data_IF_143819325015
#
_entry.id   IF_143819325015
#
_cell.length_a   1.000
_cell.length_b   1.000
_cell.length_c   1.000
_cell.angle_alpha   90.00
_cell.angle_beta   90.00
_cell.angle_gamma   90.00
#
_symmetry.space_group_name_H-M   'P 1'
#
loop_
_entity.id
_entity.type
_entity.pdbx_description
1 polymer ?
#
# COMPACT_ATOMS: atom_id res chain seq x y z
N UNK A 1 14.69 24.34 -25.77
CA UNK A 1 14.18 24.14 -24.29
C UNK A 1 14.55 22.32 -24.47
N UNK A 2 15.25 22.45 -23.08
CA UNK A 2 15.04 20.53 -22.47
C UNK A 2 14.43 20.16 -22.56
N UNK A 3 13.78 19.21 -22.83
CA UNK A 3 12.46 18.18 -22.35
C UNK A 3 12.46 18.19 -20.67
N UNK A 4 10.89 18.66 -20.23
CA UNK A 4 10.52 18.73 -18.90
C UNK A 4 10.16 17.22 -18.57
N UNK A 5 11.04 16.77 -17.76
CA UNK A 5 10.11 15.04 -17.72
C UNK A 5 9.00 15.52 -16.71
N UNK A 6 7.67 14.57 -17.55
CA UNK A 6 6.52 14.71 -18.13
C UNK A 6 6.09 13.22 -16.75
N UNK A 7 7.09 13.16 -15.54
CA UNK A 7 5.73 12.20 -15.19
C UNK A 7 5.11 13.07 -13.21
N UNK A 8 4.09 12.86 -13.28
CA UNK A 8 3.33 13.33 -12.55
C UNK A 8 3.92 11.87 -11.06
N UNK A 9 4.86 12.82 -10.41
CA UNK A 9 5.34 11.76 -9.40
C UNK A 9 4.01 12.06 -8.27
N UNK A 10 3.32 10.80 -8.21
CA UNK A 10 1.78 10.59 -6.79
C UNK A 10 2.92 10.85 -5.50
N UNK A 11 2.13 11.62 -4.91
CA UNK A 11 2.46 11.97 -3.79
C UNK A 11 2.68 10.40 -2.59
N UNK A 12 3.50 10.86 -1.99
CA UNK A 12 4.01 9.81 -1.13
C UNK A 12 2.94 9.36 -0.04
N UNK A 13 2.44 7.99 -0.08
CA UNK A 13 1.55 7.60 0.92
C UNK A 13 1.93 7.25 2.24
N UNK A 14 1.78 8.07 3.52
CA UNK A 14 2.14 7.09 4.96
C UNK A 14 1.91 5.74 5.21
N UNK A 15 2.80 5.17 5.78
CA UNK A 15 2.31 3.94 6.02
C UNK A 15 1.15 4.10 7.29
N UNK A 16 0.13 3.00 7.10
CA UNK A 16 -1.36 2.89 7.91
C UNK A 16 -1.13 2.47 9.17
N UNK A 17 -0.65 2.99 11.01
CA UNK A 17 -0.22 2.19 11.50
C UNK A 17 -2.29 2.10 12.85
N UNK A 18 -2.34 0.98 12.89
CA UNK A 18 -3.49 0.82 13.97
C UNK A 18 -3.40 -0.16 14.84
N UNK A 19 -4.08 0.56 15.92
CA UNK A 19 -3.91 -0.38 17.51
C UNK A 19 -4.93 -1.06 17.59
N UNK A 20 -4.64 -2.45 18.10
CA UNK A 20 -5.61 -3.29 18.55
C UNK A 20 -5.24 -3.97 20.04
N UNK A 21 -5.76 -3.26 21.24
CA UNK A 21 -5.86 -3.77 22.44
C UNK A 21 -6.91 -5.29 22.82
N UNK A 22 -6.51 -6.34 23.60
CA UNK A 22 -7.14 -7.32 22.90
C UNK A 22 -7.58 -7.21 24.75
N UNK A 23 -8.99 -8.19 24.85
CA UNK A 23 -9.41 -7.83 26.25
C UNK A 23 -8.30 -8.59 27.54
N UNK A 24 -8.79 -8.80 28.66
CA UNK A 24 -7.77 -9.00 30.02
C UNK A 24 -8.12 -10.45 29.74
N UNK A 25 -6.96 -10.82 29.99
CA UNK A 25 -7.00 -12.56 29.59
C UNK A 25 -7.34 -13.19 31.24
N UNK A 26 -8.18 -14.59 31.09
CA UNK A 26 -8.42 -15.47 32.13
C UNK A 26 -7.32 -14.93 33.50
N UNK A 27 -6.40 -15.47 33.16
CA UNK A 27 -4.88 -15.22 34.06
C UNK A 27 -4.94 -14.00 34.67
N UNK A 28 -4.87 -12.89 33.85
CA UNK A 28 -4.86 -11.15 34.24
C UNK A 28 -6.30 -11.09 35.21
N UNK A 29 -7.36 -11.40 34.81
CA UNK A 29 -8.31 -11.64 35.61
C UNK A 29 -8.46 -11.97 36.80
N UNK A 30 -8.02 -13.05 36.83
CA UNK A 30 -7.81 -14.16 38.47
C UNK A 30 -6.74 -13.07 39.27
N UNK A 31 -5.65 -12.71 38.64
CA UNK A 31 -4.52 -12.05 39.60
C UNK A 31 -5.28 -10.73 39.65
N UNK A 32 -6.31 -9.85 39.72
CA UNK A 32 -6.69 -8.81 39.88
C UNK A 32 -5.56 -8.27 39.52
N UNK A 33 -5.57 -7.76 38.12
CA UNK A 33 -4.54 -6.57 37.54
C UNK A 33 -5.30 -5.83 37.32
N UNK A 34 -5.06 -4.62 36.62
CA UNK A 34 -5.45 -3.61 36.54
C UNK A 34 -5.37 -2.95 34.79
N UNK A 35 -6.54 -2.65 34.47
CA UNK A 35 -6.60 -2.45 32.84
C UNK A 35 -6.04 -0.50 33.17
N UNK A 36 -4.84 -0.60 32.18
CA UNK A 36 -4.17 0.57 32.58
C UNK A 36 -3.98 0.83 30.46
N UNK A 37 -4.76 0.51 29.67
CA UNK A 37 -4.91 1.31 28.29
C UNK A 37 -6.72 1.47 28.32
N UNK A 38 -7.06 2.94 27.73
CA UNK A 38 -8.08 3.41 27.31
C UNK A 38 -8.25 3.86 25.86
N UNK A 39 -9.10 3.56 25.34
CA UNK A 39 -9.41 4.17 23.67
C UNK A 39 -10.59 4.72 23.61
N UNK A 40 -10.45 5.39 22.68
CA UNK A 40 -11.22 5.83 21.85
C UNK A 40 -11.54 5.56 20.42
N UNK A 41 -12.34 4.57 19.88
CA UNK A 41 -12.87 4.10 18.41
C UNK A 41 -12.99 5.27 17.96
N UNK A 42 -13.48 5.96 17.95
CA UNK A 42 -14.31 7.41 17.00
C UNK A 42 -12.92 8.23 16.61
N UNK A 43 -12.49 8.26 17.46
CA UNK A 43 -11.26 9.18 17.44
C UNK A 43 -10.11 8.67 17.04
N UNK A 44 -9.62 7.54 17.10
CA UNK A 44 -8.42 7.33 16.98
C UNK A 44 -7.50 6.76 18.26
N UNK A 45 -7.99 7.37 19.15
CA UNK A 45 -6.80 7.88 20.57
C UNK A 45 -6.74 6.63 21.43
N UNK A 46 -5.60 6.58 22.51
CA UNK A 46 -5.38 5.39 23.07
C UNK A 46 -4.65 6.29 24.49
N UNK A 47 -5.13 6.00 25.46
CA UNK A 47 -4.94 6.39 26.88
C UNK A 47 -3.97 5.41 27.31
N UNK A 48 -2.51 5.69 27.72
CA UNK A 48 -1.96 4.86 28.93
C UNK A 48 -1.46 5.01 29.90
N UNK A 49 -2.27 5.16 31.01
CA UNK A 49 -1.81 4.88 32.90
C UNK A 49 -0.90 4.61 33.03
N UNK A 50 -0.10 5.19 33.87
CA UNK A 50 1.04 4.59 34.56
C UNK A 50 0.57 4.24 35.88
N UNK A 51 0.61 2.89 36.20
CA UNK A 51 0.37 2.35 37.20
C UNK A 51 1.13 2.57 38.63
N UNK A 52 2.43 2.97 38.58
CA UNK A 52 3.63 3.28 39.68
C UNK A 52 3.14 4.95 40.15
N UNK A 53 2.68 5.68 39.03
CA UNK A 53 2.56 7.13 39.43
C UNK A 53 0.67 7.06 38.79
N UNK A 54 0.22 7.72 40.30
CA UNK A 54 -1.57 7.58 39.68
C UNK A 54 -1.62 9.19 39.81
N UNK A 55 -0.52 10.52 39.95
CA UNK A 55 -0.61 11.63 39.84
C UNK A 55 -0.11 11.99 38.24
N UNK A 56 0.40 11.02 37.39
CA UNK A 56 1.04 10.89 36.21
C UNK A 56 -0.44 11.10 35.13
N UNK A 57 -0.56 12.12 34.59
CA UNK A 57 -1.68 12.35 33.21
C UNK A 57 -1.31 11.16 32.68
N UNK A 58 -2.65 10.09 31.95
CA UNK A 58 -2.64 9.19 30.87
C UNK A 58 -2.02 10.00 29.32
N UNK A 59 -1.01 9.40 28.93
CA UNK A 59 0.10 9.28 27.97
C UNK A 59 -0.92 8.90 26.67
N UNK A 60 -1.30 10.20 26.08
CA UNK A 60 -2.10 10.38 24.59
C UNK A 60 -1.22 10.07 23.18
N UNK A 61 -1.87 9.41 22.59
CA UNK A 61 -1.36 8.58 21.09
C UNK A 61 -2.69 8.77 20.17
N UNK A 62 -2.34 8.89 19.45
CA UNK A 62 -3.67 9.05 17.76
C UNK A 62 -3.08 8.76 16.65
N UNK A 63 -3.97 7.48 16.73
CA UNK A 63 -3.51 6.62 15.25
C UNK A 63 -4.55 6.19 14.09
N UNK A 64 -3.95 6.18 12.89
CA UNK A 64 -5.00 5.91 11.70
C UNK A 64 -6.73 5.06 12.35
N UNK A 65 -6.40 4.06 13.13
CA UNK A 65 -7.60 3.71 13.91
C UNK A 65 -7.50 2.71 15.10
N UNK A 66 -8.39 2.46 16.21
CA UNK A 66 -7.78 2.01 17.03
C UNK A 66 -8.90 1.30 17.29
N UNK A 67 -9.04 -0.02 17.43
CA UNK A 67 -9.64 -1.68 18.14
C UNK A 67 -9.71 -1.91 19.32
N UNK A 68 -10.71 -1.56 20.31
CA UNK A 68 -10.65 -2.09 21.26
C UNK A 68 -10.88 -3.18 21.87
N UNK A 69 -11.38 -3.87 23.20
CA UNK A 69 -11.41 -5.44 23.20
C UNK A 69 -12.69 -5.93 22.99
N UNK A 70 -13.76 -4.90 22.20
CA UNK A 70 -15.03 -5.42 21.71
C UNK A 70 -15.05 -5.73 20.17
N UNK A 71 -13.73 -4.84 19.76
CA UNK A 71 -13.90 -4.79 17.69
C UNK A 71 -13.77 -6.78 17.58
N UNK A 72 -14.10 -7.14 16.75
CA UNK A 72 -14.59 -8.24 16.30
C UNK A 72 -13.46 -8.40 14.61
N UNK A 73 -12.92 -9.76 14.64
CA UNK A 73 -11.99 -9.78 13.65
C UNK A 73 -12.49 -9.27 12.07
N UNK A 74 -14.08 -9.31 11.48
CA UNK A 74 -14.35 -9.25 10.86
C UNK A 74 -13.76 -7.52 10.13
N UNK A 75 -14.95 -7.03 11.40
CA UNK A 75 -14.50 -5.31 11.10
C UNK A 75 -12.99 -4.60 10.75
N UNK A 76 -12.24 -5.70 11.85
CA UNK A 76 -10.70 -5.54 12.12
C UNK A 76 -10.32 -5.53 10.36
N UNK A 77 -10.61 -6.62 9.47
CA UNK A 77 -10.47 -7.08 8.52
C UNK A 77 -10.85 -5.88 7.51
N UNK A 78 -12.14 -5.81 7.35
CA UNK A 78 -12.84 -4.51 6.40
C UNK A 78 -12.10 -3.32 6.63
N UNK A 79 -11.37 -2.84 7.77
CA UNK A 79 -11.66 -1.38 7.68
C UNK A 79 -9.62 -1.50 7.61
N UNK A 80 -9.28 -2.23 7.73
CA UNK A 80 -7.60 -2.24 8.08
C UNK A 80 -6.68 -3.06 6.74
N UNK A 81 -7.33 -4.03 6.54
CA UNK A 81 -6.33 -5.04 5.75
C UNK A 81 -7.18 -5.28 4.09
N UNK A 82 -8.39 -5.38 4.34
CA UNK A 82 -9.41 -5.49 3.09
C UNK A 82 -8.71 -4.12 1.71
N UNK A 83 -8.49 -3.21 1.84
CA UNK A 83 -8.03 -1.94 1.19
C UNK A 83 -6.56 -2.24 0.64
N UNK A 84 -5.69 -2.68 1.54
CA UNK A 84 -4.55 -3.59 0.89
C UNK A 84 -4.50 -4.41 0.15
N UNK A 85 -5.34 -5.67 0.24
CA UNK A 85 -5.53 -6.59 -0.73
C UNK A 85 -5.98 -6.40 -1.76
N UNK A 86 -7.33 -5.36 -1.32
CA UNK A 86 -7.68 -4.36 -3.37
C UNK A 86 -6.83 -4.14 -3.99
N UNK A 87 -5.77 -3.31 -3.26
CA UNK A 87 -4.86 -2.74 -4.57
C UNK A 87 -3.87 -4.20 -4.57
N UNK A 88 -3.26 -4.99 -4.06
CA UNK A 88 -2.92 -5.74 -4.44
C UNK A 88 -3.31 -6.79 -5.96
N UNK A 89 -4.56 -7.23 -5.38
CA UNK A 89 -5.30 -7.26 -7.00
C UNK A 89 -5.33 -6.57 -7.95
N UNK A 90 -5.09 -5.55 -7.80
CA UNK A 90 -4.67 -3.97 -8.87
C UNK A 90 -3.21 -4.00 -9.50
N UNK A 91 -2.13 -5.15 -8.87
CA UNK A 91 -1.33 -4.80 -8.95
C UNK A 91 -0.12 -4.39 -8.33
N UNK A 92 -0.50 -3.59 -6.98
CA UNK A 92 0.25 -2.84 -6.01
C UNK A 92 1.26 -4.09 -5.00
N UNK A 93 2.24 -3.50 -4.58
CA UNK A 93 2.59 -4.46 -3.00
C UNK A 93 1.63 -4.26 -2.45
N UNK A 94 1.69 -4.72 -1.37
CA UNK A 94 0.99 -5.01 0.39
C UNK A 94 1.54 -5.48 0.96
N UNK A 95 1.86 -4.99 2.21
CA UNK A 95 2.02 -5.56 3.65
C UNK A 95 1.49 -5.03 4.38
N UNK A 96 1.10 -6.49 5.21
CA UNK A 96 0.57 -6.06 6.60
C UNK A 96 0.89 -6.69 7.38
N UNK A 97 1.53 -6.04 8.85
CA UNK A 97 2.46 -6.75 9.91
C UNK A 97 1.95 -6.17 10.94
N UNK A 98 1.59 -7.79 11.96
CA UNK A 98 1.46 -7.52 13.57
C UNK A 98 2.59 -7.27 14.42
N UNK A 99 2.44 -6.25 14.96
CA UNK A 99 3.85 -6.21 16.26
C UNK A 99 3.21 -5.90 17.56
N UNK A 100 4.54 -6.35 18.11
CA UNK A 100 3.47 -6.06 19.94
C UNK A 100 4.27 -7.40 20.87
N UNK A 101 4.31 -6.89 21.99
CA UNK A 101 4.84 -7.78 23.42
C UNK A 101 4.46 -9.66 22.80
N UNK A 102 4.85 -10.49 23.19
CA UNK A 102 4.27 -11.89 23.19
C UNK A 102 2.77 -12.04 23.83
N UNK A 103 1.96 -12.50 23.28
CA UNK A 103 0.77 -12.87 23.80
C UNK A 103 -0.17 -11.74 23.91
N UNK A 104 0.42 -10.55 23.27
CA UNK A 104 -1.23 -9.59 22.82
C UNK A 104 -1.99 -9.50 22.12
N UNK A 105 -1.88 -10.88 21.22
CA UNK A 105 -3.02 -11.19 20.19
C UNK A 105 -2.07 -11.01 18.79
N UNK A 106 -0.85 -10.79 18.00
CA UNK A 106 -0.30 -10.71 17.04
C UNK A 106 -0.94 -11.88 16.01
N UNK A 107 -0.54 -13.35 16.04
CA UNK A 107 -1.03 -14.11 15.37
C UNK A 107 -2.55 -14.47 15.81
N UNK A 108 -3.46 -14.11 16.78
CA UNK A 108 -4.98 -13.85 16.75
C UNK A 108 -5.72 -12.70 15.65
N UNK A 109 -4.87 -12.05 15.80
CA UNK A 109 -5.01 -10.90 14.67
C UNK A 109 -4.80 -11.50 13.28
N UNK A 110 -3.52 -11.76 13.22
CA UNK A 110 -2.98 -12.07 11.70
C UNK A 110 -3.70 -13.55 11.20
N UNK A 111 -3.46 -14.78 11.58
CA UNK A 111 -4.54 -15.69 11.66
C UNK A 111 -6.27 -15.86 12.62
N UNK A 112 -5.78 -15.60 13.61
CA UNK A 112 -7.29 -15.96 14.58
C UNK A 112 -7.69 -17.23 14.74
N UNK A 113 -8.59 -18.05 14.92
CA UNK A 113 -9.14 -19.35 15.01
C UNK A 113 -10.43 -19.39 13.46
N UNK A 114 -9.76 -20.76 13.10
CA UNK A 114 -10.20 -21.42 11.94
C UNK A 114 -11.79 -21.54 12.12
N UNK A 115 -11.93 -21.70 13.26
CA UNK A 115 -13.51 -22.22 13.86
C UNK A 115 -13.81 -21.64 14.89
N UNK A 116 -14.84 -20.61 15.21
CA UNK A 116 -15.77 -20.34 14.27
C UNK A 116 -15.17 -19.35 13.10
N UNK A 117 -16.44 -19.11 12.13
CA UNK A 117 -15.63 -18.34 11.19
C UNK A 117 -15.73 -16.77 11.01
N UNK A 118 -16.18 -16.51 12.56
CA UNK A 118 -15.76 -14.61 12.80
C UNK A 118 -15.15 -14.74 13.47
N UNK A 119 -14.54 -15.62 14.09
CA UNK A 119 -12.96 -15.60 14.46
C UNK A 119 -11.73 -15.82 13.65
N UNK A 120 -11.85 -15.90 12.71
CA UNK A 120 -10.95 -15.90 11.40
C UNK A 120 -10.23 -14.83 11.23
N UNK A 121 -8.69 -14.77 11.45
CA UNK A 121 -8.14 -13.15 11.21
C UNK A 121 -7.79 -12.64 9.78
N UNK A 122 -7.02 -11.86 9.81
CA UNK A 122 -6.18 -11.07 8.28
C UNK A 122 -6.35 -12.29 7.31
N UNK A 123 -5.02 -13.16 7.77
CA UNK A 123 -4.99 -14.16 6.34
C UNK A 123 -5.77 -15.31 5.56
N UNK A 124 -6.51 -15.59 7.03
CA UNK A 124 -8.02 -16.96 5.94
C UNK A 124 -8.90 -15.51 5.80
N UNK A 125 -9.16 -14.32 5.71
CA UNK A 125 -9.87 -13.59 5.54
C UNK A 125 -9.56 -13.18 4.09
N UNK A 126 -8.07 -12.98 3.79
CA UNK A 126 -7.65 -12.20 2.42
C UNK A 126 -7.19 -13.17 1.54
N UNK A 127 -7.11 -14.56 2.01
CA UNK A 127 -7.70 -15.81 1.06
C UNK A 127 -9.00 -15.57 0.17
N UNK A 128 -9.72 -15.52 1.29
CA UNK A 128 -11.18 -15.23 0.34
C UNK A 128 -11.66 -14.75 -0.32
N UNK A 129 -11.45 -13.33 -0.09
CA UNK A 129 -11.22 -11.61 -0.50
C UNK A 129 -10.80 -11.64 -1.79
N UNK A 130 -9.37 -13.03 -1.73
CA UNK A 130 -8.18 -13.13 -2.93
C UNK A 130 -9.45 -13.68 -4.04
N UNK A 131 -9.80 -14.59 -4.24
CA UNK A 131 -10.27 -15.22 -4.80
C UNK A 131 -12.06 -14.67 -5.33
N UNK A 132 -12.84 -14.32 -4.25
CA UNK A 132 -13.86 -13.48 -4.56
C UNK A 132 -13.35 -12.39 -5.37
N UNK A 133 -12.72 -11.52 -5.36
CA UNK A 133 -12.21 -10.87 -6.25
C UNK A 133 -11.74 -11.41 -7.58
N UNK A 134 -11.23 -12.22 -7.77
CA UNK A 134 -10.77 -12.96 -8.85
C UNK A 134 -12.02 -13.60 -9.92
N UNK A 135 -12.76 -13.91 -9.01
CA UNK A 135 -13.94 -14.73 -9.41
C UNK A 135 -15.23 -13.44 -10.29
N UNK A 136 -14.69 -12.49 -9.73
CA UNK A 136 -16.11 -11.34 -10.10
C UNK A 136 -15.14 -10.43 -11.25
N UNK A 137 -14.06 -10.82 -11.58
CA UNK A 137 -12.90 -10.44 -12.95
C UNK A 137 -13.24 -11.16 -14.02
N UNK A 138 -13.97 -10.15 -15.04
CA UNK A 138 -14.17 -11.37 -16.37
C UNK A 138 -13.02 -11.21 -17.14
N UNK A 139 -13.01 -10.55 -17.39
CA UNK A 139 -11.69 -10.19 -18.81
C UNK A 139 -10.14 -10.39 -18.23
N UNK A 140 -9.84 -11.08 -17.58
CA UNK A 140 -8.76 -11.09 -17.28
C UNK A 140 -8.26 -12.24 -16.64
N UNK A 141 -7.09 -12.93 -16.67
CA UNK A 141 -6.70 -14.24 -16.39
C UNK A 141 -5.60 -13.83 -15.46
N UNK A 142 -6.15 -15.09 -14.48
CA UNK A 142 -4.91 -14.73 -12.69
C UNK A 142 -4.13 -15.71 -12.65
N UNK A 143 -2.69 -15.66 -12.07
CA UNK A 143 -2.23 -16.47 -11.94
C UNK A 143 -1.88 -16.12 -9.77
N UNK A 144 -1.97 -17.40 -9.09
CA UNK A 144 -1.52 -17.16 -7.96
C UNK A 144 -0.78 -17.55 -7.18
N UNK A 145 0.35 -17.37 -6.57
CA UNK A 145 1.38 -18.10 -6.16
C UNK A 145 1.53 -18.12 -4.36
N UNK A 146 1.60 -19.24 -3.70
CA UNK A 146 2.32 -18.79 -2.23
C UNK A 146 3.02 -19.30 -1.83
N UNK A 147 4.28 -18.61 -0.71
CA UNK A 147 5.30 -18.92 -0.68
C UNK A 147 5.29 -18.81 1.65
N UNK A 148 5.79 -19.57 1.79
CA UNK A 148 5.69 -19.58 3.31
C UNK A 148 7.41 -19.70 4.28
N UNK A 149 7.74 -18.15 4.67
CA UNK A 149 8.91 -18.67 5.60
C UNK A 149 8.84 -18.11 6.94
N UNK A 150 9.95 -18.37 7.94
CA UNK A 150 10.62 -18.45 9.02
C UNK A 150 11.87 -17.37 8.82
N UNK A 151 11.51 -16.65 9.89
CA UNK A 151 13.17 -15.95 10.43
C UNK A 151 13.37 -15.86 11.63
N UNK A 152 14.10 -17.11 11.81
CA UNK A 152 14.46 -17.50 13.11
C UNK A 152 16.06 -17.34 13.72
N UNK A 153 16.70 -16.63 14.17
CA UNK A 153 17.76 -16.50 14.73
C UNK A 153 18.60 -16.21 13.22
N UNK A 154 18.19 -14.89 13.05
CA UNK A 154 18.93 -14.25 11.82
C UNK A 154 19.02 -15.60 10.85
N UNK A 155 18.37 -17.01 10.38
CA UNK A 155 18.64 -17.55 9.46
C UNK A 155 17.01 -17.19 8.79
N UNK A 156 16.96 -17.38 7.48
CA UNK A 156 15.58 -17.90 6.93
C UNK A 156 15.46 -19.22 6.06
N UNK A 157 14.70 -19.62 7.32
CA UNK A 157 14.33 -21.00 6.11
C UNK A 157 12.95 -21.24 5.80
N UNK A 158 12.51 -21.88 5.19
CA UNK A 158 11.56 -22.55 4.07
C UNK A 158 10.31 -23.35 4.67
N UNK A 159 9.00 -22.73 4.84
CA UNK A 159 8.13 -23.75 5.81
C UNK A 159 7.76 -24.97 4.77
N UNK A 160 7.64 -24.68 3.36
CA UNK A 160 6.96 -24.96 2.36
C UNK A 160 7.73 -26.01 1.89
N UNK A 161 9.27 -26.05 2.07
CA UNK A 161 10.56 -27.01 1.72
C UNK A 161 10.10 -28.56 2.57
N UNK A 162 10.46 -29.58 1.76
CA UNK A 162 10.59 -30.88 2.14
C UNK A 162 11.78 -30.81 3.06
N UNK A 163 13.26 -30.71 2.87
CA UNK A 163 14.04 -29.65 3.23
C UNK A 163 14.32 -28.93 4.64
N UNK A 164 13.71 -29.11 5.82
CA UNK A 164 13.74 -28.04 6.70
C UNK A 164 15.07 -27.75 6.78
N UNK A 165 16.19 -28.03 6.80
CA UNK A 165 17.35 -27.76 7.40
C UNK A 165 18.34 -27.17 6.25
N UNK A 166 17.64 -27.05 5.18
CA UNK A 166 18.34 -25.97 4.19
C UNK A 166 18.02 -24.74 4.79
N UNK A 167 19.57 -23.45 4.70
CA UNK A 167 19.23 -22.28 4.67
C UNK A 167 19.37 -21.10 3.72
N UNK A 168 18.23 -19.99 3.22
CA UNK A 168 17.73 -20.07 2.20
C UNK A 168 18.86 -18.32 2.32
N UNK A 169 19.33 -18.05 1.18
CA UNK A 169 19.71 -16.74 1.32
C UNK A 169 19.07 -15.87 0.67
N UNK A 170 19.42 -14.42 0.99
CA UNK A 170 18.82 -13.02 0.38
C UNK A 170 19.06 -12.56 -0.47
N UNK A 171 19.08 -12.52 -1.66
CA UNK A 171 19.89 -11.98 -3.16
C UNK A 171 18.97 -10.08 -3.45
N UNK A 172 19.67 -9.61 -4.22
CA UNK A 172 18.79 -8.60 -4.75
C UNK A 172 19.06 -8.67 -5.95
N UNK A 173 17.88 -8.03 -6.64
CA UNK A 173 17.25 -8.32 -7.93
C UNK A 173 17.04 -6.51 -8.71
N UNK A 174 17.31 -6.24 -9.51
CA UNK A 174 17.15 -4.46 -10.65
C UNK A 174 15.53 -4.48 -10.25
N UNK A 175 14.96 -5.68 -11.06
CA UNK A 175 13.18 -5.23 -10.62
C UNK A 175 12.77 -5.96 -9.68
N UNK A 176 12.80 -7.22 -9.11
CA UNK A 176 12.37 -7.58 -7.97
C UNK A 176 12.49 -6.72 -6.58
N UNK A 177 13.73 -6.11 -6.68
CA UNK A 177 13.85 -5.87 -5.39
C UNK A 177 14.74 -7.23 -4.01
N UNK A 178 14.62 -6.92 -3.00
CA UNK A 178 15.20 -8.09 -2.61
C UNK A 178 14.49 -9.47 -2.07
N UNK A 179 14.79 -10.37 -2.89
CA UNK A 179 13.91 -11.56 -2.76
C UNK A 179 14.99 -12.87 -2.18
N UNK A 180 14.00 -13.92 -1.31
CA UNK A 180 14.76 -15.65 -1.01
C UNK A 180 14.87 -15.83 -2.19
N UNK A 181 16.60 -16.49 -2.08
CA UNK A 181 17.07 -17.14 -3.48
C UNK A 181 16.44 -18.59 -3.24
N UNK A 182 15.75 -19.46 -4.13
CA UNK A 182 15.07 -21.50 -3.63
C UNK A 182 14.33 -21.59 -2.70
N UNK A 183 13.30 -20.30 -2.84
CA UNK A 183 12.04 -20.17 -1.65
C UNK A 183 11.02 -20.98 -2.71
N UNK A 184 10.88 -22.11 -1.84
CA UNK A 184 9.23 -22.76 -2.17
C UNK A 184 8.42 -21.77 -2.84
N UNK A 185 7.80 -21.93 -3.79
CA UNK A 185 6.39 -21.71 -3.95
C UNK A 185 5.30 -22.76 -4.50
N UNK A 186 3.69 -22.41 -3.86
CA UNK A 186 3.12 -23.16 -4.69
C UNK A 186 1.93 -22.54 -5.49
N UNK A 187 1.38 -22.80 -6.86
CA UNK A 187 0.64 -22.21 -7.02
C UNK A 187 -0.91 -22.97 -6.70
N UNK A 188 -1.54 -21.94 -6.79
CA UNK A 188 -3.20 -22.06 -6.07
C UNK A 188 -4.07 -21.60 -7.09
N UNK A 189 -5.46 -22.54 -7.03
CA UNK A 189 -6.34 -22.18 -7.44
C UNK A 189 -7.50 -21.93 -6.96
N UNK A 190 -7.82 -22.22 -5.62
CA UNK A 190 -8.51 -22.02 -4.75
C UNK A 190 -8.43 -21.47 -3.13
N UNK A 191 -9.34 -20.67 -2.75
CA UNK A 191 -9.06 -20.65 -1.46
C UNK A 191 -9.02 -22.32 0.05
N UNK A 192 -9.56 -23.37 -0.74
CA UNK A 192 -8.41 -24.88 0.12
C UNK A 192 -7.19 -24.49 0.24
N UNK A 193 -6.67 -24.96 -1.10
CA UNK A 193 -4.90 -24.60 -1.74
C UNK A 193 -4.82 -23.86 -1.01
N UNK A 194 -5.00 -22.66 -0.82
CA UNK A 194 -4.12 -21.73 0.19
C UNK A 194 -4.12 -22.04 1.31
N UNK A 195 -5.19 -22.56 2.07
CA UNK A 195 -5.14 -23.18 3.57
C UNK A 195 -4.44 -24.34 3.91
N UNK A 196 -4.28 -24.86 2.93
CA UNK A 196 -3.49 -26.14 2.68
C UNK A 196 -1.82 -25.50 2.65
N UNK A 197 -1.43 -24.77 1.77
CA UNK A 197 0.26 -24.42 2.30
C UNK A 197 0.16 -23.52 3.35
N UNK A 198 -0.79 -23.12 3.94
CA UNK A 198 -0.57 -22.34 5.50
C UNK A 198 -0.44 -23.44 6.53
N UNK A 199 -1.42 -24.26 6.46
CA UNK A 199 -1.33 -26.10 7.30
C UNK A 199 0.17 -26.27 7.07
N UNK A 200 0.17 -26.99 6.12
CA UNK A 200 1.36 -27.59 5.77
C UNK A 200 2.54 -26.86 6.11
N UNK A 201 2.64 -25.37 6.29
CA UNK A 201 4.16 -24.24 6.98
C UNK A 201 3.57 -24.34 8.27
N UNK A 202 2.70 -23.95 8.59
CA UNK A 202 2.62 -24.39 10.09
C UNK A 202 3.24 -25.38 11.07
N UNK A 203 2.45 -27.02 10.04
CA UNK A 203 3.11 -28.00 10.96
C UNK A 203 4.70 -28.39 10.74
N UNK A 204 5.31 -27.81 9.86
CA UNK A 204 7.00 -27.32 9.86
C UNK A 204 7.13 -26.53 11.03
N UNK A 205 7.15 -25.82 10.82
CA UNK A 205 6.88 -24.76 12.50
C UNK A 205 7.11 -25.39 12.98
N UNK A 206 5.92 -26.09 13.72
CA UNK A 206 5.52 -26.38 15.21
C UNK A 206 6.76 -27.86 15.19
N UNK A 207 7.25 -28.25 14.49
CA UNK A 207 7.93 -29.72 13.73
C UNK A 207 9.11 -28.87 14.45
N UNK A 208 9.73 -27.65 13.63
CA UNK A 208 10.95 -27.32 14.02
C UNK A 208 11.33 -26.66 15.53
N UNK A 209 10.19 -26.28 16.13
CA UNK A 209 9.49 -25.43 17.25
C UNK A 209 10.03 -26.84 18.27
N UNK A 210 9.52 -28.07 18.21
CA UNK A 210 9.57 -29.10 18.96
C UNK A 210 11.34 -29.66 18.84
N UNK A 211 11.82 -29.62 17.40
CA UNK A 211 13.31 -30.01 16.95
C UNK A 211 14.45 -29.00 17.97
N UNK A 212 13.99 -28.18 18.21
CA UNK A 212 14.96 -26.94 18.42
C UNK A 212 14.80 -26.27 19.44
N UNK A 213 13.42 -26.69 20.25
CA UNK A 213 13.20 -25.74 21.94
C UNK A 213 13.12 -24.63 21.36
N UNK A 214 12.02 -24.18 20.50
CA UNK A 214 11.88 -22.92 19.37
C UNK A 214 10.21 -22.77 20.06
N UNK A 215 10.37 -21.18 20.18
CA UNK A 215 8.92 -20.74 20.74
C UNK A 215 8.46 -20.12 19.61
N UNK A 216 7.16 -20.15 18.62
CA UNK A 216 6.21 -19.24 17.67
C UNK A 216 6.62 -18.15 18.06
N UNK A 217 6.88 -17.40 19.38
CA UNK A 217 6.66 -16.10 20.07
C UNK A 217 8.09 -16.17 19.60
N UNK A 218 9.45 -16.10 19.29
CA UNK A 218 10.65 -16.61 19.25
C UNK A 218 10.96 -16.43 17.59
N UNK A 219 10.14 -16.28 16.39
CA UNK A 219 10.25 -16.38 15.06
C UNK A 219 9.22 -15.13 14.41
N UNK A 220 10.04 -14.82 13.47
CA UNK A 220 8.68 -14.42 12.47
C UNK A 220 8.55 -15.27 11.46
N UNK A 221 6.86 -14.96 10.74
CA UNK A 221 6.87 -15.64 9.74
C UNK A 221 6.47 -14.49 8.68
N UNK A 222 6.33 -14.94 7.58
CA UNK A 222 6.04 -14.39 6.66
C UNK A 222 5.32 -15.12 5.34
N UNK A 223 4.17 -14.83 5.42
CA UNK A 223 3.30 -15.69 4.11
C UNK A 223 3.21 -14.72 3.25
N UNK A 224 3.64 -15.08 2.18
CA UNK A 224 3.84 -14.10 0.64
C UNK A 224 2.70 -14.43 -0.22
N UNK A 225 2.07 -13.87 -0.78
CA UNK A 225 1.28 -14.13 -1.93
C UNK A 225 1.24 -13.23 -3.21
N UNK A 226 1.58 -13.97 -4.51
CA UNK A 226 2.00 -12.89 -5.54
C UNK A 226 0.15 -13.65 -6.80
N UNK A 227 0.28 -12.41 -6.75
CA UNK A 227 -1.22 -12.83 -7.69
C UNK A 227 -0.56 -11.87 -9.04
N UNK A 228 -0.36 -12.59 -10.29
CA UNK A 228 0.04 -12.00 -12.27
C UNK A 228 -1.19 -12.18 -12.28
N UNK A 229 -1.71 -10.89 -12.98
CA UNK A 229 -2.97 -11.12 -13.90
C UNK A 229 -2.36 -10.46 -15.05
N UNK A 230 -3.28 -11.00 -16.40
CA UNK A 230 -3.39 -10.60 -17.56
C UNK A 230 -4.53 -10.08 -18.13
N UNK A 231 -4.51 -8.82 -18.93
CA UNK A 231 -5.52 -8.85 -19.99
C UNK A 231 -4.76 -8.31 -21.36
N UNK A 232 -5.82 -8.76 -21.95
CA UNK A 232 -5.70 -8.69 -23.58
C UNK A 232 -6.42 -7.73 -23.79
N UNK A 233 -5.52 -6.70 -24.54
CA UNK A 233 -5.91 -5.24 -24.90
C UNK A 233 -6.90 -5.33 -26.29
N UNK A 234 -7.74 -4.28 -27.48
CA UNK A 234 -8.92 -4.75 -28.11
C UNK A 234 -7.53 -4.59 -29.52
N UNK A 235 -6.52 -4.23 -29.26
CA UNK A 235 -4.95 -4.78 -30.17
C UNK A 235 -3.76 -5.63 -30.53
N UNK A 236 -4.44 -6.78 -29.29
CA UNK A 236 -4.21 -8.11 -29.24
C UNK A 236 -2.66 -8.21 -28.49
N UNK A 237 -2.73 -6.67 -27.44
CA UNK A 237 -1.43 -6.75 -26.32
C UNK A 237 -1.57 -7.32 -25.24
N UNK A 238 -0.87 -8.26 -24.50
CA UNK A 238 -0.84 -8.77 -23.31
C UNK A 238 -0.66 -7.48 -22.38
N UNK A 239 -1.47 -7.03 -21.40
CA UNK A 239 -0.94 -6.38 -20.53
C UNK A 239 -0.87 -7.18 -18.88
N UNK A 240 0.56 -7.26 -18.68
CA UNK A 240 0.70 -7.65 -17.36
C UNK A 240 0.79 -6.95 -15.96
N UNK A 241 0.54 -7.49 -14.79
CA UNK A 241 0.67 -6.73 -13.76
C UNK A 241 0.72 -7.99 -12.67
N UNK A 242 1.47 -7.54 -11.57
CA UNK A 242 2.28 -8.55 -10.37
C UNK A 242 1.71 -7.82 -9.06
N UNK A 243 0.68 -8.82 -8.01
CA UNK A 243 1.18 -7.94 -6.94
C UNK A 243 1.51 -8.81 -5.84
N UNK A 244 1.88 -8.14 -5.11
CA UNK A 244 2.37 -9.15 -4.04
C UNK A 244 2.10 -8.42 -2.59
N UNK A 245 1.29 -9.94 -1.86
CA UNK A 245 0.90 -9.56 -0.41
C UNK A 245 1.93 -10.01 0.59
N UNK A 246 2.21 -9.50 1.41
CA UNK A 246 3.05 -10.18 2.71
C UNK A 246 2.07 -9.93 3.80
N UNK A 247 2.15 -11.15 4.40
CA UNK A 247 1.18 -10.81 5.38
C UNK A 247 2.21 -11.50 6.83
N UNK A 248 2.69 -10.69 7.81
CA UNK A 248 3.33 -11.12 8.51
C UNK A 248 3.25 -11.01 9.83
N UNK A 249 3.56 -11.96 10.62
CA UNK A 249 3.37 -12.36 12.14
C UNK A 249 5.07 -12.10 12.80
N UNK A 250 5.15 -11.22 13.38
CA UNK A 250 6.21 -10.93 14.10
C UNK A 250 6.52 -11.60 15.60
N UNK A 251 7.61 -11.54 15.35
CA UNK A 251 8.30 -11.84 17.30
C UNK A 251 8.17 -11.14 18.27
N UNK A 252 8.02 -11.80 19.65
CA UNK A 252 7.40 -10.62 20.69
C UNK A 252 8.62 -9.71 20.62
N UNK A 253 8.17 -8.33 21.02
CA UNK A 253 8.53 -7.45 21.24
C UNK A 253 9.44 -7.12 22.16
N UNK A 254 9.23 -7.89 23.59
CA UNK A 254 9.65 -7.73 24.96
C UNK A 254 11.34 -7.70 24.85
N UNK A 255 11.37 -6.90 25.89
CA UNK A 255 13.11 -6.74 26.32
C UNK A 255 13.11 -8.17 27.16
N UNK A 256 14.61 -8.49 26.44
CA UNK A 256 15.30 -9.56 27.58
C UNK A 256 15.19 -9.46 28.95
N UNK A 257 15.20 -8.70 29.74
CA UNK A 257 15.72 -8.60 31.14
C UNK A 257 14.18 -9.31 32.08
N UNK A 258 12.64 -9.46 31.30
CA UNK A 258 11.86 -9.89 30.97
C UNK A 258 11.46 -11.21 31.19
N UNK A 259 12.60 -12.08 30.42
CA UNK A 259 12.87 -13.80 30.07
C UNK A 259 13.44 -14.24 31.21
N UNK A 260 14.11 -14.10 31.83
CA UNK A 260 14.92 -14.63 32.82
C UNK A 260 15.82 -15.52 32.07
N UNK A 261 16.16 -15.52 31.04
CA UNK A 261 16.97 -16.36 30.22
C UNK A 261 18.20 -16.61 30.55
N UNK A 262 18.21 -17.80 30.52
CA UNK A 262 20.21 -17.84 31.10
C UNK A 262 20.94 -18.73 29.53
N UNK A 263 22.26 -18.65 29.66
CA UNK A 263 22.83 -19.90 28.55
C UNK A 263 22.73 -19.91 27.24
N UNK A 264 22.73 -20.90 26.60
CA UNK A 264 21.66 -20.31 24.84
C UNK A 264 20.93 -19.88 24.40
N UNK A 265 19.56 -19.83 25.46
CA UNK A 265 18.40 -18.93 25.26
C UNK A 265 18.96 -17.78 25.92
N UNK A 266 19.89 -17.38 26.13
CA UNK A 266 20.02 -15.71 26.35
C UNK A 266 20.75 -15.04 25.17
N UNK A 267 21.51 -16.15 24.24
CA UNK A 267 22.21 -16.11 22.95
C UNK A 267 20.86 -15.98 21.97
N UNK A 268 20.31 -16.50 22.05
CA UNK A 268 18.79 -16.95 21.11
C UNK A 268 17.90 -15.68 21.20
N UNK A 269 17.45 -14.67 22.67
CA UNK A 269 16.97 -14.05 22.84
C UNK A 269 17.30 -12.39 21.93
N UNK A 270 19.26 -12.70 22.22
CA UNK A 270 20.00 -11.68 21.68
C UNK A 270 19.82 -11.57 20.12
N UNK A 271 20.00 -12.55 19.59
CA UNK A 271 19.33 -12.35 18.17
C UNK A 271 18.09 -12.20 18.04
N UNK A 272 16.76 -12.85 18.38
CA UNK A 272 15.61 -12.13 18.24
C UNK A 272 15.17 -10.44 18.39
N UNK A 273 15.96 -10.31 19.56
CA UNK A 273 16.00 -8.92 19.62
C UNK A 273 16.86 -8.04 18.78
N UNK A 274 17.82 -8.49 18.33
CA UNK A 274 18.53 -8.01 17.28
C UNK A 274 17.33 -7.63 15.79
N UNK A 275 17.13 -8.10 15.11
CA UNK A 275 15.74 -8.28 14.32
C UNK A 275 15.02 -6.72 14.11
N UNK A 276 14.20 -7.28 15.58
CA UNK A 276 13.14 -6.23 15.91
C UNK A 276 14.00 -4.56 16.27
N UNK A 277 14.75 -4.70 16.84
CA UNK A 277 16.06 -3.72 17.39
C UNK A 277 16.52 -3.00 15.93
N UNK A 278 16.60 -4.10 14.82
CA UNK A 278 17.31 -3.17 13.67
C UNK A 278 15.95 -2.71 13.06
N UNK A 279 14.82 -3.49 13.05
CA UNK A 279 13.22 -2.53 12.60
C UNK A 279 13.23 -1.36 13.46
N UNK A 280 13.53 -1.00 14.46
CA UNK A 280 13.75 -0.34 15.20
C UNK A 280 14.45 1.03 14.72
N UNK A 281 15.36 0.91 14.08
CA UNK A 281 16.93 1.95 13.40
C UNK A 281 16.25 2.49 12.43
N UNK A 282 15.39 1.06 11.15
CA UNK A 282 15.04 1.65 10.26
C UNK A 282 13.79 2.38 10.13
N UNK A 283 12.90 2.34 11.37
CA UNK A 283 12.11 3.40 11.32
C UNK A 283 12.38 4.72 11.65
N UNK A 284 13.04 4.60 12.61
CA UNK A 284 13.77 5.85 13.24
C UNK A 284 14.33 6.57 12.54
N UNK A 285 15.37 6.14 11.18
CA UNK A 285 16.00 6.44 10.63
C UNK A 285 14.97 7.02 9.37
N UNK A 286 13.95 5.92 9.05
CA UNK A 286 13.03 6.60 7.60
C UNK A 286 12.39 8.02 8.51
N UNK A 287 12.31 8.12 9.44
CA UNK A 287 11.41 9.28 10.09
C UNK A 287 12.00 10.79 10.64
N UNK A 288 13.07 10.76 10.40
CA UNK A 288 14.07 11.15 10.51
C UNK A 288 14.97 11.98 9.28
N UNK A 289 14.63 13.13 8.99
CA UNK A 289 14.87 13.93 7.71
C UNK A 289 16.15 14.76 7.76
N UNK A 290 17.56 14.29 8.60
CA UNK A 290 18.55 14.51 8.46
C UNK A 290 19.30 12.65 8.06
N UNK A 291 18.56 11.95 8.44
CA UNK A 291 19.64 10.58 7.92
C UNK A 291 19.60 10.52 6.46
N UNK A 292 20.63 10.14 6.04
CA UNK A 292 20.59 9.85 4.56
C UNK A 292 20.75 8.14 4.28
N UNK A 293 21.39 7.78 5.28
CA UNK A 293 21.45 5.97 4.88
C UNK A 293 20.26 5.23 6.22
N UNK A 294 19.71 4.69 5.27
CA UNK A 294 18.65 3.43 6.16
C UNK A 294 19.34 2.14 6.41
N UNK A 295 19.39 1.46 7.62
CA UNK A 295 20.32 0.42 7.98
C UNK A 295 19.33 -0.81 7.89
N UNK A 296 18.68 -1.02 6.51
CA UNK A 296 17.99 -2.39 6.22
C UNK A 296 18.88 -3.56 6.49
N UNK A 297 20.35 -3.58 6.44
CA UNK A 297 20.96 -4.78 6.03
C UNK A 297 21.72 -5.51 7.86
N UNK A 298 20.94 -4.43 8.74
CA UNK A 298 21.32 -4.77 10.12
C UNK A 298 20.51 -6.26 10.42
N UNK A 299 19.53 -6.51 9.57
CA UNK A 299 18.74 -7.58 9.84
C UNK A 299 18.26 -8.33 8.79
N UNK A 300 18.15 -9.55 8.37
CA UNK A 300 17.13 -10.27 7.39
C UNK A 300 15.79 -9.82 7.56
N UNK A 301 14.97 -9.59 8.50
CA UNK A 301 13.56 -8.91 8.33
C UNK A 301 13.57 -7.69 7.96
N UNK A 302 14.64 -6.92 8.24
CA UNK A 302 14.65 -5.20 7.40
C UNK A 302 15.15 -5.51 5.77
N UNK A 303 15.85 -6.16 5.65
CA UNK A 303 16.09 -6.46 4.31
C UNK A 303 15.24 -7.16 3.21
N UNK A 304 13.92 -8.12 3.83
CA UNK A 304 13.05 -8.36 3.46
C UNK A 304 11.73 -7.65 3.30
N UNK A 305 11.56 -6.46 4.55
CA UNK A 305 10.77 -5.61 4.79
C UNK A 305 11.03 -4.33 4.22
N UNK A 306 12.18 -4.54 3.76
CA UNK A 306 12.73 -2.53 2.73
C UNK A 306 11.95 -2.29 2.36
N UNK A 307 11.13 -2.97 0.92
CA UNK A 307 10.33 -2.68 0.06
C UNK A 307 9.23 -1.58 0.98
N UNK A 308 8.92 -2.26 2.41
CA UNK A 308 7.80 -2.41 2.67
C UNK A 308 7.85 -0.77 3.74
N UNK A 309 8.85 -0.48 4.07
CA UNK A 309 9.13 0.63 4.85
C UNK A 309 9.99 1.57 4.23
N UNK A 310 9.28 2.87 3.47
CA UNK A 310 10.47 3.83 2.56
C UNK A 310 10.13 3.34 0.98
N UNK A 311 9.61 2.08 0.49
CA UNK A 311 9.62 1.74 -1.00
C UNK A 311 8.64 1.89 -1.50
N UNK A 312 8.41 1.13 -2.31
CA UNK A 312 7.22 0.94 -3.50
C UNK A 312 6.05 -0.47 -2.84
N UNK A 313 5.73 -0.05 -1.40
CA UNK A 313 4.59 -0.91 -1.31
C UNK A 313 3.75 -0.32 -0.37
N UNK A 314 2.05 -0.70 -0.43
CA UNK A 314 1.13 0.19 1.07
C UNK A 314 1.37 -0.75 2.01
N UNK A 315 1.34 -0.11 3.05
CA UNK A 315 1.76 -0.66 3.93
C UNK A 315 1.14 -0.56 5.49
N UNK A 316 0.59 -1.53 5.98
CA UNK A 316 -0.31 -1.43 7.32
C UNK A 316 0.49 -2.21 8.48
N UNK A 317 0.54 -1.49 9.74
CA UNK A 317 1.55 -1.85 10.93
C UNK A 317 -0.02 -1.94 11.81
N UNK A 318 -0.39 -3.24 12.26
CA UNK A 318 -1.31 -3.53 13.38
C UNK A 318 0.03 -3.57 15.01
N UNK A 319 -0.52 -2.79 15.74
CA UNK A 319 0.15 -2.48 16.65
C UNK A 319 -0.74 -3.04 18.01
N UNK A 320 -0.33 -4.47 18.41
CA UNK A 320 -1.24 -5.70 18.76
C UNK A 320 -0.54 -5.02 20.69
N UNK A 321 -1.68 -4.87 21.82
CA UNK A 321 -1.41 -4.08 23.36
C UNK A 321 -2.20 -5.47 23.98
N UNK A 322 -1.45 -5.55 25.67
CA UNK A 322 -2.19 -6.13 26.64
C UNK A 322 -2.63 -4.98 27.32
N UNK A 323 -3.92 -5.31 27.86
CA UNK A 323 -4.48 -4.15 28.68
C UNK A 323 -4.27 -4.00 30.50
N UNK A 324 -3.01 -5.10 30.94
CA UNK A 324 -2.84 -5.50 32.30
C UNK A 324 -1.57 -4.28 32.47
N UNK A 325 -1.95 -3.65 33.95
CA UNK A 325 -0.52 -2.85 34.40
C UNK A 325 0.82 -3.43 34.18
N UNK A 326 0.86 -4.87 34.70
CA UNK A 326 2.33 -5.41 34.35
C UNK A 326 3.44 -5.32 32.88
N UNK A 327 2.57 -4.90 32.34
CA UNK A 327 2.80 -5.08 30.40
C UNK A 327 3.24 -2.95 30.40
N UNK A 328 2.91 -2.32 31.17
CA UNK A 328 3.05 -0.61 31.02
C UNK A 328 4.49 -0.47 30.36
N UNK A 329 5.44 -0.80 30.23
CA UNK A 329 6.99 -0.62 29.37
C UNK A 329 6.57 -1.19 28.08
N UNK A 330 6.07 -2.05 28.12
CA UNK A 330 6.35 -3.18 26.71
C UNK A 330 5.10 -2.34 25.73
N UNK A 331 3.79 -2.17 26.33
CA UNK A 331 2.47 -1.38 25.74
C UNK A 331 3.30 0.32 25.48
N UNK A 332 4.10 0.70 26.38
CA UNK A 332 4.47 2.02 26.13
C UNK A 332 5.77 2.36 24.55
N UNK A 333 6.06 0.92 25.02
CA UNK A 333 7.27 1.02 23.46
C UNK A 333 6.79 0.23 22.57
N UNK A 334 5.63 -0.49 22.39
CA UNK A 334 4.98 -0.62 21.54
C UNK A 334 3.83 0.94 21.14
N UNK A 335 3.26 1.78 21.48
CA UNK A 335 2.72 2.46 21.39
C UNK A 335 3.89 3.99 20.56
N UNK A 336 4.93 4.00 21.24
CA UNK A 336 5.75 4.62 20.65
C UNK A 336 6.63 4.40 19.52
N UNK A 337 6.49 3.43 19.34
CA UNK A 337 7.05 2.43 18.13
C UNK A 337 6.27 2.50 16.91
N UNK A 338 4.51 2.63 17.16
CA UNK A 338 3.54 2.37 16.23
C UNK A 338 3.55 4.23 15.88
N UNK A 339 3.82 5.17 17.01
CA UNK A 339 3.55 6.17 16.87
C UNK A 339 5.01 6.81 15.64
N UNK A 340 5.79 6.27 15.97
CA UNK A 340 6.87 6.76 14.72
C UNK A 340 6.78 6.12 13.61
N UNK A 341 6.34 4.84 13.53
CA UNK A 341 6.09 4.47 12.17
C UNK A 341 5.32 4.97 11.06
N UNK A 342 4.36 5.86 12.00
CA UNK A 342 3.00 6.13 11.00
C UNK A 342 3.43 7.37 10.17
N UNK A 343 4.49 7.81 10.37
CA UNK A 343 5.69 9.11 9.94
C UNK A 343 6.13 8.47 8.75
N UNK A 344 6.63 6.93 8.17
CA UNK A 344 7.47 6.72 7.60
C UNK A 344 6.49 7.07 6.26
N UNK A 345 7.06 7.21 4.85
CA UNK A 345 6.60 7.87 3.48
C UNK A 345 7.20 6.43 2.75
N UNK A 346 5.87 6.10 2.18
CA UNK A 346 6.23 4.94 1.01
C UNK A 346 5.87 5.32 -0.01
N UNK A 347 6.14 4.69 -1.33
CA UNK A 347 5.89 5.56 -2.76
C UNK A 347 5.18 4.06 -3.84
N UNK A 348 4.46 3.89 -3.23
CA UNK A 348 3.44 2.52 -3.69
C UNK A 348 3.20 3.05 -5.90
N UNK A 349 3.47 2.26 -6.45
CA UNK A 349 3.25 1.83 -8.04
C UNK A 349 2.84 0.68 -8.31
N UNK A 350 2.02 0.92 -9.49
CA UNK A 350 1.53 -0.59 -9.70
C UNK A 350 2.51 -1.16 -10.70
N UNK A 351 2.94 -2.63 -10.23
CA UNK A 351 3.64 -3.36 -10.91
C UNK A 351 3.43 -3.83 -12.32
N UNK A 352 3.63 -3.34 -13.02
CA UNK A 352 3.69 -3.66 -14.81
C UNK A 352 4.97 -3.12 -15.74
N UNK A 353 4.77 -3.69 -16.62
CA UNK A 353 5.72 -4.11 -18.24
C UNK A 353 5.77 -1.93 -18.34
N UNK A 354 6.82 -1.37 -18.35
CA UNK A 354 7.11 -0.12 -18.36
C UNK A 354 6.19 0.68 -19.38
N UNK A 355 6.48 -0.19 -20.57
CA UNK A 355 5.43 0.34 -21.67
C UNK A 355 4.28 0.49 -21.74
N UNK A 356 3.59 -0.19 -20.80
CA UNK A 356 1.93 -0.20 -20.14
C UNK A 356 1.89 0.83 -19.25
N UNK A 357 2.72 1.15 -18.28
CA UNK A 357 2.85 2.05 -17.41
C UNK A 357 2.83 3.46 -17.82
N UNK A 358 3.70 3.82 -19.02
CA UNK A 358 3.45 4.88 -19.43
C UNK A 358 2.57 5.41 -20.45
N UNK A 359 1.64 4.11 -21.58
CA UNK A 359 1.13 4.09 -21.85
C UNK A 359 -0.41 4.68 -20.62
N UNK A 360 -0.56 4.53 -19.46
CA UNK A 360 -1.45 4.23 -18.43
C UNK A 360 -1.42 5.86 -17.98
N UNK A 361 -0.48 6.32 -17.94
CA UNK A 361 0.50 7.57 -17.30
C UNK A 361 -0.04 9.21 -18.38
N UNK A 362 -0.10 8.43 -19.83
CA UNK A 362 -0.13 9.75 -20.67
C UNK A 362 -1.94 9.18 -20.85
N UNK A 363 -2.75 8.49 -20.92
CA UNK A 363 -4.30 8.28 -20.91
C UNK A 363 -4.70 8.57 -19.84
N UNK A 364 -4.15 8.62 -18.61
CA UNK A 364 -4.43 9.46 -17.37
C UNK A 364 -4.38 11.10 -17.89
N UNK A 365 -3.18 11.71 -18.04
CA UNK A 365 -3.19 12.78 -18.23
C UNK A 365 -3.40 13.48 -19.32
N UNK A 366 -4.34 13.16 -20.51
CA UNK A 366 -5.10 12.91 -21.74
C UNK A 366 -6.24 13.45 -21.12
N UNK A 367 -6.82 12.23 -20.19
CA UNK A 367 -8.32 13.03 -19.58
C UNK A 367 -8.20 13.90 -18.48
N UNK A 368 -6.94 14.48 -18.00
CA UNK A 368 -6.46 15.24 -16.97
C UNK A 368 -7.08 16.57 -17.48
N UNK A 369 -5.76 16.79 -18.97
CA UNK A 369 -5.99 17.56 -19.89
C UNK A 369 -7.39 18.24 -20.58
N UNK A 370 -8.06 17.05 -20.96
CA UNK A 370 -9.66 16.75 -21.26
C UNK A 370 -10.41 17.74 -20.45
N UNK A 371 -9.91 17.01 -18.82
CA UNK A 371 -10.95 17.63 -18.03
C UNK A 371 -11.01 19.24 -18.04
N UNK A 372 -9.61 19.78 -17.60
CA UNK A 372 -9.27 21.06 -17.32
C UNK A 372 -9.33 21.94 -19.06
N UNK A 373 -9.38 20.98 -20.48
CA UNK A 373 -9.89 22.47 -21.46
C UNK A 373 -11.43 22.31 -20.95
N UNK A 374 -12.54 21.29 -20.51
CA UNK A 374 -13.30 21.51 -20.69
C UNK A 374 -14.01 22.23 -19.56
N UNK A 375 -13.29 22.51 -18.52
CA UNK A 375 -13.81 23.27 -17.48
C UNK A 375 -13.00 24.71 -17.90
N UNK A 376 -11.89 24.77 -18.72
CA UNK A 376 -11.85 26.33 -18.90
C UNK A 376 -12.95 26.75 -20.28
N UNK A 377 -13.57 25.89 -20.69
CA UNK A 377 -14.63 26.08 -22.24
C UNK A 377 -15.76 26.14 -21.15
N UNK A 378 -16.11 26.02 -19.85
CA UNK A 378 -17.09 26.13 -19.33
C UNK A 378 -16.95 27.61 -18.43
N UNK A 379 -15.82 27.93 -18.41
CA UNK A 379 -15.74 29.29 -17.32
C UNK A 379 -16.83 30.05 -18.38
N UNK A 380 -17.50 30.62 -17.65
CA UNK A 380 -18.28 31.85 -18.49
C UNK A 380 -18.06 32.97 -18.82
N UNK A 381 -17.26 33.37 -18.60
CA UNK A 381 -15.69 34.47 -18.84
C UNK A 381 -15.11 34.50 -20.18
N UNK A 382 -14.76 33.15 -20.21
CA UNK A 382 -14.19 32.64 -21.67
C UNK A 382 -15.21 32.62 -22.51
N UNK A 383 -16.13 32.11 -22.37
CA UNK A 383 -17.60 32.02 -23.35
C UNK A 383 -17.83 33.11 -23.90
N UNK A 384 -18.12 34.35 -22.67
CA UNK A 384 -18.68 36.27 -22.73
C UNK A 384 -17.64 36.81 -23.59
N UNK A 385 -16.18 36.68 -23.56
CA UNK A 385 -15.19 37.21 -24.41
C UNK A 385 -15.17 36.49 -25.99
N UNK A 386 -15.09 35.11 -25.46
CA UNK A 386 -15.23 34.76 -27.36
C UNK A 386 -16.39 35.13 -28.00
N UNK A 387 -17.77 34.97 -27.33
CA UNK A 387 -18.64 35.61 -27.94
C UNK A 387 -18.47 37.19 -28.41
N UNK A 388 -17.62 37.98 -27.78
CA UNK A 388 -17.50 39.61 -27.62
C UNK A 388 -16.92 39.61 -29.05
N UNK A 389 -15.72 39.08 -29.01
CA UNK A 389 -14.98 39.06 -29.96
C UNK A 389 -15.46 38.47 -31.67
N UNK A 390 -16.51 37.46 -31.67
CA UNK A 390 -16.92 36.97 -32.85
C UNK A 390 -17.72 38.16 -33.05
N UNK A 391 -18.74 38.53 -32.15
CA UNK A 391 -19.54 39.47 -32.76
C UNK A 391 -18.98 41.23 -33.10
N UNK A 392 -17.76 41.40 -32.59
CA UNK A 392 -16.83 42.76 -33.03
C UNK A 392 -16.22 42.32 -34.52
N UNK A 393 -15.61 40.99 -35.23
CA UNK A 393 -15.51 40.41 -35.47
C UNK A 393 -16.26 40.40 -36.95
N UNK A 394 -17.64 40.21 -36.84
CA UNK A 394 -18.90 40.22 -38.06
C UNK A 394 -18.78 41.61 -38.05
N UNK A 395 -19.11 42.56 -37.10
CA UNK A 395 -19.28 44.34 -37.43
C UNK A 395 -18.15 44.80 -38.39
N UNK A 396 -16.61 44.45 -38.31
CA UNK A 396 -15.76 44.70 -39.08
C UNK A 396 -16.00 44.38 -39.87
N UNK A 397 -16.41 43.07 -40.44
CA UNK A 397 -16.38 42.53 -41.58
C UNK A 397 -17.62 43.23 -42.88
N UNK A 398 -18.72 43.54 -41.94
CA UNK A 398 -19.81 44.45 -42.30
C UNK A 398 -19.57 46.06 -42.69
N UNK A 399 -18.76 46.05 -41.79
CA UNK A 399 -18.48 47.72 -42.39
C UNK A 399 -17.27 47.64 -43.27
N UNK A 400 -16.61 46.34 -43.50
CA UNK A 400 -15.65 46.69 -44.74
C UNK A 400 -16.12 46.79 -46.04
N UNK A 401 -17.51 44.81 -45.81
CA UNK A 401 -18.14 45.51 -46.66
C UNK A 401 -19.17 46.30 -47.33
N UNK A 402 -19.35 47.43 -46.75
CA UNK A 402 -19.98 48.59 -46.99
C UNK A 402 -19.61 49.52 -47.40
N UNK A 403 -18.10 49.69 -46.84
CA UNK A 403 -17.27 50.82 -47.20
C UNK A 403 -16.84 50.48 -48.66
N UNK A 404 -16.13 48.83 -49.08
CA UNK A 404 -16.21 48.96 -50.36
C UNK A 404 -17.34 48.69 -51.80
N UNK A 405 -18.52 48.45 -50.97
CA UNK A 405 -19.33 49.40 -51.86
C UNK A 405 -19.82 50.77 -51.83
N UNK A 406 -19.45 51.72 -51.12
CA UNK A 406 -19.52 52.72 -51.12
C UNK A 406 -18.74 53.39 -52.09
N UNK A 407 -17.20 52.32 -52.06
CA UNK A 407 -15.87 53.01 -52.95
C UNK A 407 -16.42 52.97 -53.89
N UNK A 408 -17.15 51.63 -54.23
CA UNK A 408 -17.49 51.19 -55.97
C UNK A 408 -18.61 52.07 -56.54
N UNK A 409 -19.62 52.15 -55.94
CA UNK A 409 -20.40 53.08 -56.15
C UNK A 409 -19.87 54.56 -56.53
N UNK A 410 -18.51 54.86 -55.73
CA UNK A 410 -18.42 56.95 -56.11
C UNK A 410 -17.42 56.50 -57.36
N UNK A 411 -16.49 55.18 -57.67
CA UNK A 411 -15.61 54.93 -58.59
C UNK A 411 -16.92 55.16 -60.01
N UNK A 412 -17.61 54.31 -60.22
CA UNK A 412 -18.82 54.24 -61.17
C UNK A 412 -19.42 55.62 -61.59
N UNK A 413 -20.05 56.45 -60.47
CA UNK A 413 -20.47 57.88 -60.50
C UNK A 413 -19.23 58.96 -60.96
N UNK A 414 -17.91 58.58 -60.68
CA UNK A 414 -16.52 58.97 -61.70
C UNK A 414 -16.67 58.73 -63.10
N UNK A 415 -16.42 57.56 -63.26
CA UNK A 415 -16.33 57.31 -64.89
C UNK A 415 -17.47 56.91 -65.64
N UNK A 416 -18.53 57.91 -65.30
CA UNK A 416 -20.00 57.75 -66.56
C UNK A 416 -19.15 58.00 -67.56
N UNK A 417 -18.79 57.78 -68.49
CA UNK A 417 -18.72 57.76 -69.79
C UNK A 417 -19.92 57.47 -70.10
N UNK A 418 -20.31 58.90 -71.38
CA UNK A 418 -21.51 58.83 -72.71
C UNK A 418 -19.85 58.06 -73.40
N UNK A 419 -20.31 56.86 -74.40
CA UNK A 419 -19.72 56.96 -75.73
C UNK A 419 -21.32 56.17 -76.05
N UNK A 420 -22.23 56.74 -77.34
CA UNK A 420 -22.64 56.19 -78.42
C UNK A 420 -21.44 55.64 -79.05
N UNK A 421 -22.26 54.64 -80.13
CA UNK A 421 -21.48 54.08 -80.90
C UNK A 421 -21.56 54.58 -82.46
N UNK A 422 -20.37 54.09 -83.07
CA UNK A 422 -19.70 54.42 -84.28
C UNK A 422 -19.76 52.84 -85.02
N UNK A 423 -19.88 52.86 -86.20
CA UNK A 423 -19.59 51.80 -86.99
C UNK A 423 -18.59 50.61 -87.26
N UNK A 424 -18.22 49.83 -88.13
CA UNK A 424 -18.89 49.65 -89.29
C UNK A 424 -19.30 48.31 -89.73
N UNK A 425 -20.04 48.01 -90.83
CA UNK A 425 -19.72 46.62 -91.45
C UNK A 425 -18.28 46.88 -92.46
N UNK A 426 -18.03 45.63 -93.00
CA UNK A 426 -18.70 44.38 -93.98
C UNK A 426 -17.98 44.33 -95.05
N UNK A 427 -17.89 43.11 -95.60
CA UNK A 427 -17.19 43.14 -96.77
C UNK A 427 -16.77 41.03 -97.39
N UNK A 428 -17.97 40.70 -98.07
CA UNK A 428 -17.86 39.73 -98.82
C UNK A 428 -18.57 40.16 -100.40
N UNK A 429 -17.31 39.92 -101.18
CA UNK A 429 -17.34 40.12 -102.87
C UNK A 429 -17.51 41.72 -103.27
#
# INVERSE_FOLDING_TARGET
MAPVPLTSKKDPECVKVVVRCRPMSRKEVEDQRIRIVEMDTKTGEVWLKNPEDTREQPKPFTFDQVYDHATDQQFLFETTARPIVDSVVQGYNGTVFAYGQTGTGKTHTMEGLWEPAEMRGIIPRSFCHIFESIEVTHDQNFLVRASYLEIYNEEVRDLLSKDPKNKLELKEDVERGVYVKDLTSYVVKGVTEMENVLLAGKKNRSVGATLMNQDSSRSHSIFTIIIESSATHADGSKHIRAGKLNLVDLAGSERQSKTGATGERLKEATKINLSLSALGNVISALVDSKTSHVPYRDSKLTRLLQDSLGGNTKTVMVANLGPADYNYDETLSTLRYANRAKNIKNKPRINEDPKDAMLREFQEEILRLKSLLEAQQSDAKVKSKLQQQKDELARAENMRQEVRGRNEMRVERLTGRDVAGEGQGGGRD
#
